data_IF_818053645750
#
_entry.id   IF_818053645750
#
_cell.length_a   1.000
_cell.length_b   1.000
_cell.length_c   1.000
_cell.angle_alpha   90.00
_cell.angle_beta   90.00
_cell.angle_gamma   90.00
#
_symmetry.space_group_name_H-M   'P 1'
#
loop_
_entity.id
_entity.type
_entity.pdbx_description
1 polymer ?
#
# COMPACT_ATOMS: atom_id res chain seq x y z
N UNK A 1 -22.82 -6.53 7.49
CA UNK A 1 -22.83 -7.54 5.99
C UNK A 1 -20.93 -7.55 5.59
N UNK A 2 -20.46 -8.47 5.61
CA UNK A 2 -19.12 -9.03 5.32
C UNK A 2 -18.56 -8.15 4.25
N UNK A 3 -17.20 -7.86 4.32
CA UNK A 3 -16.82 -7.62 2.91
C UNK A 3 -16.34 -8.84 1.83
N UNK A 4 -16.81 -8.64 0.50
CA UNK A 4 -17.32 -9.91 -0.41
C UNK A 4 -15.50 -9.95 -1.06
N UNK A 5 -14.50 -9.60 -0.28
CA UNK A 5 -12.96 -10.08 -0.45
C UNK A 5 -12.39 -10.91 0.40
N UNK A 6 -12.92 -10.80 1.34
CA UNK A 6 -12.54 -11.70 2.86
C UNK A 6 -12.20 -13.01 2.13
N UNK A 7 -10.72 -13.91 2.43
CA UNK A 7 -10.60 -15.04 2.19
C UNK A 7 -10.82 -15.70 3.55
N UNK A 8 -10.97 -14.94 4.54
CA UNK A 8 -11.34 -16.04 6.03
C UNK A 8 -12.65 -15.28 6.52
N UNK A 9 -12.84 -16.72 6.33
CA UNK A 9 -13.99 -17.46 7.49
C UNK A 9 -14.93 -16.39 8.72
N UNK A 10 -15.58 -16.09 8.84
CA UNK A 10 -16.19 -15.20 10.16
C UNK A 10 -15.86 -16.51 11.08
N UNK A 11 -15.53 -16.08 12.63
CA UNK A 11 -15.40 -16.72 14.13
C UNK A 11 -16.41 -17.19 14.18
N UNK A 12 -16.76 -18.49 14.98
CA UNK A 12 -17.98 -18.20 15.45
C UNK A 12 -17.72 -18.03 16.82
N UNK A 13 -19.09 -17.41 17.38
CA UNK A 13 -19.04 -17.08 18.86
C UNK A 13 -18.09 -17.99 20.14
N UNK A 14 -18.22 -19.64 19.32
CA UNK A 14 -17.41 -20.43 20.20
C UNK A 14 -15.82 -20.18 19.97
N UNK A 15 -15.39 -20.39 18.94
CA UNK A 15 -14.12 -19.66 18.81
C UNK A 15 -13.97 -18.45 19.14
N UNK A 16 -14.61 -17.38 18.93
CA UNK A 16 -13.84 -16.03 19.68
C UNK A 16 -14.09 -16.60 21.67
N UNK A 17 -14.95 -17.24 22.28
CA UNK A 17 -14.50 -17.29 23.35
C UNK A 17 -13.15 -17.87 23.94
N UNK A 18 -13.32 -19.20 23.00
CA UNK A 18 -11.60 -20.26 23.32
C UNK A 18 -10.72 -19.05 22.95
N UNK A 19 -10.81 -17.95 22.06
CA UNK A 19 -9.62 -17.21 21.49
C UNK A 19 -9.38 -16.31 23.01
N UNK A 20 -10.61 -16.00 23.33
CA UNK A 20 -10.89 -15.11 24.66
C UNK A 20 -10.11 -15.99 25.77
N UNK A 21 -10.42 -17.21 25.99
CA UNK A 21 -9.66 -17.94 27.23
C UNK A 21 -8.04 -18.04 27.12
N UNK A 22 -7.68 -18.09 26.03
CA UNK A 22 -6.42 -18.49 25.69
C UNK A 22 -5.62 -17.28 25.94
N UNK A 23 -6.34 -16.19 25.47
CA UNK A 23 -5.24 -14.37 25.39
C UNK A 23 -5.38 -14.26 27.20
N UNK A 24 -6.46 -14.70 27.82
CA UNK A 24 -6.76 -14.73 29.07
C UNK A 24 -5.69 -15.52 30.05
N UNK A 25 -5.25 -16.69 29.66
CA UNK A 25 -4.66 -18.00 29.92
C UNK A 25 -2.96 -17.53 30.34
N UNK A 26 -2.65 -17.12 29.06
CA UNK A 26 -1.33 -16.60 28.79
C UNK A 26 -0.90 -15.26 29.35
N UNK A 27 0.08 -15.18 30.77
CA UNK A 27 0.64 -13.87 31.08
C UNK A 27 1.37 -13.39 30.71
N UNK A 28 2.12 -13.28 29.11
CA UNK A 28 2.55 -12.80 28.48
C UNK A 28 2.11 -11.99 27.34
N UNK A 29 0.80 -12.59 27.48
CA UNK A 29 -0.24 -11.95 25.86
C UNK A 29 -1.13 -10.86 26.38
N UNK A 30 -1.64 -11.29 27.74
CA UNK A 30 -2.66 -10.89 28.13
C UNK A 30 -3.16 -9.40 27.61
N UNK A 31 -4.74 -9.32 28.08
CA UNK A 31 -5.14 -7.80 27.53
C UNK A 31 -4.65 -6.76 28.14
N UNK A 32 -4.34 -5.47 27.46
CA UNK A 32 -3.91 -4.33 28.55
C UNK A 32 -5.28 -3.64 29.02
N UNK A 33 -4.64 -3.23 30.61
CA UNK A 33 -6.03 -2.67 31.28
C UNK A 33 -5.67 -1.53 30.65
N UNK A 34 -7.57 -0.83 31.35
CA UNK A 34 -7.53 0.81 31.55
C UNK A 34 -6.62 1.55 31.58
N UNK A 35 -6.15 1.50 32.78
CA UNK A 35 -5.13 2.03 33.78
C UNK A 35 -4.06 1.78 32.76
N UNK A 36 -3.59 0.95 32.26
CA UNK A 36 -1.87 0.79 31.71
C UNK A 36 -2.38 1.07 30.47
N UNK A 37 -3.15 1.58 29.46
CA UNK A 37 -3.49 2.33 28.00
C UNK A 37 -3.56 3.66 28.63
N UNK A 38 -3.74 4.14 29.90
CA UNK A 38 -3.65 5.84 30.52
C UNK A 38 -2.04 6.25 30.68
N UNK A 39 -1.41 4.96 31.11
CA UNK A 39 0.10 5.35 31.23
C UNK A 39 0.97 5.18 29.71
N UNK A 40 0.13 4.87 28.65
CA UNK A 40 1.39 4.43 27.30
C UNK A 40 1.91 5.91 27.34
N UNK A 41 2.66 5.63 26.35
CA UNK A 41 3.71 6.72 25.53
C UNK A 41 3.99 6.79 24.41
N UNK A 42 3.82 7.57 23.64
CA UNK A 42 4.13 7.03 21.60
C UNK A 42 5.46 6.43 21.94
N UNK A 43 5.15 5.92 21.22
CA UNK A 43 6.73 4.93 20.20
C UNK A 43 7.71 6.29 19.64
N UNK A 44 7.47 7.15 19.71
CA UNK A 44 8.65 7.81 19.33
C UNK A 44 9.44 8.44 20.49
N UNK A 45 8.69 8.46 21.39
CA UNK A 45 9.15 8.98 23.02
C UNK A 45 9.70 7.92 23.67
N UNK A 46 9.82 6.64 23.62
CA UNK A 46 10.37 5.69 24.22
C UNK A 46 11.45 5.10 23.04
N UNK A 47 11.53 5.03 21.75
CA UNK A 47 12.22 4.85 21.12
C UNK A 47 12.81 6.01 20.16
N UNK A 48 13.47 6.84 20.71
CA UNK A 48 13.79 7.81 19.99
C UNK A 48 14.73 7.53 18.31
N UNK A 49 15.51 6.55 18.87
CA UNK A 49 16.49 6.37 17.80
C UNK A 49 16.41 4.89 17.12
N UNK A 50 15.02 4.40 16.99
CA UNK A 50 14.92 3.47 16.40
C UNK A 50 13.69 3.94 15.71
N UNK A 51 13.01 5.12 16.18
CA UNK A 51 11.89 5.71 15.60
C UNK A 51 12.38 6.26 14.34
N UNK A 52 13.80 7.20 14.14
CA UNK A 52 14.59 8.23 13.60
C UNK A 52 14.64 7.32 12.49
N UNK A 53 15.21 5.73 12.85
CA UNK A 53 15.82 5.03 12.18
C UNK A 53 14.81 4.46 10.59
N UNK A 54 13.38 4.63 11.23
CA UNK A 54 12.36 3.63 10.79
C UNK A 54 11.26 5.02 9.77
N UNK A 55 11.60 6.02 10.16
CA UNK A 55 10.98 7.00 9.89
C UNK A 55 12.39 7.32 8.51
N UNK A 56 11.65 6.45 7.64
CA UNK A 56 12.61 6.29 6.06
C UNK A 56 11.43 7.48 5.37
N UNK A 57 12.40 8.31 4.90
CA UNK A 57 11.71 8.98 3.61
C UNK A 57 11.03 8.57 2.59
N UNK A 58 10.16 9.52 2.87
CA UNK A 58 8.75 9.58 1.96
C UNK A 58 8.89 8.71 0.73
N UNK A 59 8.33 7.49 0.68
CA UNK A 59 8.22 6.75 -0.57
C UNK A 59 9.73 6.65 -1.56
N UNK A 60 9.70 6.41 -2.86
CA UNK A 60 10.19 6.86 -3.62
C UNK A 60 10.21 8.62 -3.51
N UNK A 61 11.47 8.97 -3.96
CA UNK A 61 11.66 10.68 -4.15
C UNK A 61 10.90 11.11 -5.22
N UNK A 62 10.09 12.66 -4.62
CA UNK A 62 9.60 12.76 -6.04
C UNK A 62 10.38 13.72 -7.11
N UNK A 63 9.08 12.96 -7.92
CA UNK A 63 10.38 13.26 -9.30
C UNK A 63 10.33 14.76 -9.79
N UNK A 64 10.58 15.71 -10.12
CA UNK A 64 10.56 16.73 -10.36
C UNK A 64 9.65 17.41 -11.58
N UNK A 65 9.39 16.25 -12.36
CA UNK A 65 8.84 16.49 -13.84
C UNK A 65 8.04 15.22 -14.18
N UNK A 66 7.18 14.52 -13.14
CA UNK A 66 6.41 13.14 -12.80
C UNK A 66 5.63 13.46 -14.54
N UNK A 67 5.26 12.07 -14.90
CA UNK A 67 4.75 11.67 -16.49
C UNK A 67 2.99 12.25 -16.12
N UNK A 68 2.51 13.02 -16.67
CA UNK A 68 1.11 13.10 -16.69
C UNK A 68 0.16 11.83 -17.45
N UNK A 69 -0.65 11.36 -16.64
CA UNK A 69 -1.56 10.37 -17.22
C UNK A 69 -2.57 11.13 -18.25
N UNK A 70 -2.55 11.22 -19.17
CA UNK A 70 -4.11 11.86 -20.45
C UNK A 70 -4.67 10.76 -20.92
N UNK A 71 -5.89 10.86 -21.05
CA UNK A 71 -6.43 9.71 -22.08
C UNK A 71 -6.82 10.67 -23.43
N UNK A 72 -6.28 10.07 -24.00
CA UNK A 72 -5.78 10.08 -25.58
C UNK A 72 -6.20 8.98 -26.29
N UNK A 73 -7.30 9.43 -27.63
CA UNK A 73 -7.93 8.00 -28.62
C UNK A 73 -6.11 8.27 -29.80
N UNK A 74 -6.10 7.05 -30.33
CA UNK A 74 -4.78 6.81 -30.82
C UNK A 74 -5.85 6.13 -31.80
N UNK A 75 -5.42 5.93 -33.42
CA UNK A 75 -5.73 4.97 -34.65
C UNK A 75 -5.45 3.59 -33.58
N UNK A 76 -6.04 2.30 -34.38
CA UNK A 76 -5.98 1.91 -33.94
C UNK A 76 -4.49 0.71 -34.25
N UNK A 77 -4.33 1.11 -35.64
CA UNK A 77 -3.05 0.73 -35.97
C UNK A 77 -1.42 1.48 -35.79
N UNK A 78 -1.90 2.57 -34.93
CA UNK A 78 -1.13 2.88 -33.91
C UNK A 78 -0.42 2.14 -32.90
N UNK A 79 -1.36 1.37 -32.11
CA UNK A 79 -1.71 1.02 -31.33
C UNK A 79 -1.13 -0.23 -31.13
N UNK A 80 -1.73 -1.53 -32.66
CA UNK A 80 -1.26 -2.25 -33.21
C UNK A 80 0.29 -2.34 -32.90
N UNK A 81 0.73 -1.51 -33.77
CA UNK A 81 2.11 -1.01 -34.17
C UNK A 81 3.01 -1.28 -33.07
N UNK A 82 3.03 -0.32 -32.14
CA UNK A 82 3.58 0.01 -31.06
C UNK A 82 3.54 -1.44 -29.93
N UNK A 83 1.98 -2.27 -29.16
CA UNK A 83 2.06 -2.92 -28.77
C UNK A 83 2.80 -4.61 -29.38
N UNK A 84 3.09 -4.91 -30.59
CA UNK A 84 3.91 -5.83 -31.21
C UNK A 84 5.51 -5.36 -30.56
N UNK A 85 5.74 -4.20 -30.48
CA UNK A 85 7.41 -3.87 -30.15
C UNK A 85 7.39 -4.71 -28.36
N UNK A 86 6.71 -5.56 -27.97
CA UNK A 86 6.86 -6.50 -26.43
C UNK A 86 6.93 -5.05 -25.17
N UNK A 87 7.51 -5.39 -24.66
CA UNK A 87 7.10 -4.89 -22.96
C UNK A 87 8.03 -3.38 -23.61
N UNK A 88 6.96 -2.49 -22.51
CA UNK A 88 7.66 -1.21 -22.88
C UNK A 88 7.05 0.13 -23.93
N UNK A 89 6.32 -0.64 -24.73
CA UNK A 89 5.37 -0.07 -25.54
C UNK A 89 4.81 1.24 -25.77
N UNK A 90 4.43 1.49 -24.04
CA UNK A 90 3.75 3.13 -23.87
C UNK A 90 4.77 3.95 -23.85
N UNK A 91 6.45 3.05 -23.14
CA UNK A 91 7.57 4.12 -23.43
C UNK A 91 7.90 4.49 -24.71
N UNK A 92 8.09 3.44 -25.31
CA UNK A 92 8.46 3.93 -27.17
C UNK A 92 7.43 4.76 -27.89
N UNK A 93 6.32 4.77 -27.72
CA UNK A 93 5.24 5.55 -28.08
C UNK A 93 5.62 7.38 -27.69
N UNK A 94 5.88 7.52 -26.35
CA UNK A 94 5.69 8.28 -25.79
C UNK A 94 6.75 9.22 -26.29
N UNK A 95 8.00 8.13 -26.58
CA UNK A 95 9.27 9.15 -26.99
C UNK A 95 8.97 9.46 -28.52
N UNK A 96 8.23 8.45 -29.59
CA UNK A 96 7.65 9.37 -30.85
C UNK A 96 6.83 10.77 -30.34
N UNK A 97 6.07 10.49 -29.43
CA UNK A 97 5.22 11.74 -29.67
C UNK A 97 6.23 13.50 -28.77
N UNK A 98 7.04 13.04 -27.86
CA UNK A 98 7.84 14.19 -27.72
C UNK A 98 9.06 14.28 -28.40
N UNK A 99 9.15 13.25 -29.77
CA UNK A 99 10.29 13.98 -30.91
C UNK A 99 9.17 14.82 -32.00
N UNK A 100 7.27 14.79 -31.92
CA UNK A 100 6.50 15.12 -32.81
C UNK A 100 7.13 16.63 -33.01
N UNK A 101 6.74 17.22 -34.22
CA UNK A 101 6.73 18.62 -34.84
C UNK A 101 5.59 18.67 -34.13
N UNK A 102 5.37 19.88 -33.31
CA UNK A 102 4.41 20.75 -33.34
C UNK A 102 4.15 21.92 -34.51
N UNK A 103 3.13 21.63 -35.21
CA UNK A 103 2.67 23.12 -36.36
C UNK A 103 3.03 24.46 -35.92
#
# INVERSE_FOLDING_TARGET
>A
MGNPKSHVRPLTNEEEAEIQRQITADPDDAEATDEELVQAKPFAEVFPELFESIRRSRGRPTVEKPKQVVSIRLDQDVVRKFKATGKGWQAKINEVLKNAKVG
#
